data_IF_804090681504
#
_entry.id   IF_804090681504
#
_cell.length_a   1.000
_cell.length_b   1.000
_cell.length_c   1.000
_cell.angle_alpha   90.00
_cell.angle_beta   90.00
_cell.angle_gamma   90.00
#
_symmetry.space_group_name_H-M   'P 1'
#
loop_
_entity.id
_entity.type
_entity.pdbx_description
1 polymer ?
#
# COMPACT_ATOMS: atom_id res chain seq x y z
N UNK A 1 -10.10 -3.80 -18.65
CA UNK A 1 -11.07 -3.93 -17.19
C UNK A 1 -10.55 -2.85 -15.91
N UNK A 2 -9.23 -3.71 -15.53
CA UNK A 2 -8.54 -3.20 -14.39
C UNK A 2 -7.73 -1.63 -14.80
N UNK A 3 -7.02 -1.74 -16.30
CA UNK A 3 -6.69 -0.09 -15.99
C UNK A 3 -7.99 0.80 -15.84
N UNK A 4 -8.92 1.07 -16.53
CA UNK A 4 -9.92 1.58 -16.17
C UNK A 4 -10.43 1.97 -14.97
N UNK A 5 -10.58 0.96 -14.33
CA UNK A 5 -10.49 1.02 -12.74
C UNK A 5 -9.48 1.77 -12.18
N UNK A 6 -8.45 1.21 -12.18
CA UNK A 6 -7.38 1.93 -11.61
C UNK A 6 -7.45 3.39 -11.40
N UNK A 7 -7.38 4.17 -13.06
CA UNK A 7 -7.49 5.22 -13.56
C UNK A 7 -8.91 6.01 -12.71
N UNK A 8 -9.85 5.40 -12.82
CA UNK A 8 -10.90 5.70 -11.98
C UNK A 8 -11.19 6.07 -10.39
N UNK A 9 -10.11 5.16 -9.80
CA UNK A 9 -10.10 5.33 -8.60
C UNK A 9 -8.82 6.30 -8.42
N UNK A 10 -7.74 6.74 -8.77
CA UNK A 10 -6.81 7.11 -9.05
C UNK A 10 -7.71 8.66 -9.33
N UNK A 11 -8.44 8.90 -10.20
CA UNK A 11 -9.05 10.40 -10.41
C UNK A 11 -9.76 10.49 -8.98
N UNK A 12 -10.69 10.09 -8.23
CA UNK A 12 -11.51 10.16 -6.99
C UNK A 12 -10.91 10.41 -6.06
N UNK A 13 -9.60 10.25 -5.98
CA UNK A 13 -8.31 10.35 -4.73
C UNK A 13 -8.63 11.85 -4.63
N UNK A 14 -9.02 11.87 -3.36
CA UNK A 14 -8.87 13.50 -2.56
C UNK A 14 -7.19 13.41 -2.02
N UNK A 15 -6.74 15.11 -2.32
CA UNK A 15 -5.10 15.14 -1.73
C UNK A 15 -5.56 14.95 0.12
N UNK A 16 -4.63 13.86 0.45
CA UNK A 16 -4.76 13.19 2.25
C UNK A 16 -2.66 13.27 2.67
N UNK A 17 -3.29 14.09 3.92
CA UNK A 17 -2.05 14.26 4.73
C UNK A 17 -2.07 12.83 5.57
N UNK A 18 -0.46 12.03 5.29
CA UNK A 18 -0.59 10.92 6.02
C UNK A 18 -0.96 9.89 4.99
N UNK A 19 -1.12 8.27 5.00
CA UNK A 19 -1.06 7.41 4.63
C UNK A 19 -2.41 7.29 4.12
N UNK A 20 -2.14 7.06 2.48
CA UNK A 20 -3.18 6.09 1.70
C UNK A 20 -3.52 4.58 1.90
N UNK A 21 -4.61 4.00 1.91
CA UNK A 21 -4.66 2.49 2.18
C UNK A 21 -5.65 1.94 1.28
N UNK A 22 -5.33 1.38 0.31
CA UNK A 22 -6.28 0.62 -0.63
C UNK A 22 -7.05 -1.10 -0.44
N UNK A 23 -7.22 -1.41 -0.07
CA UNK A 23 -8.00 -2.48 0.11
C UNK A 23 -9.32 -3.52 -1.37
N UNK A 24 -8.34 -4.05 -1.79
CA UNK A 24 -9.09 -4.52 -3.05
C UNK A 24 -9.16 -5.97 -3.08
N UNK A 25 -10.41 -6.54 -3.57
CA UNK A 25 -10.83 -8.23 -3.59
C UNK A 25 -9.73 -8.98 -4.79
N UNK A 26 -9.61 -7.93 -5.68
CA UNK A 26 -8.86 -9.13 -6.98
C UNK A 26 -8.56 -7.64 -7.90
N UNK A 27 -7.30 -7.68 -7.78
CA UNK A 27 -6.19 -6.75 -8.90
C UNK A 27 -5.13 -7.79 -9.16
N UNK A 28 -4.62 -8.01 -10.75
CA UNK A 28 -3.36 -8.34 -10.65
C UNK A 28 -2.31 -7.12 -10.40
N UNK A 29 -1.20 -7.92 -10.38
CA UNK A 29 0.10 -7.61 -9.80
C UNK A 29 0.31 -5.69 -9.90
N UNK A 30 0.10 -6.19 -11.99
CA UNK A 30 0.98 -4.43 -12.46
C UNK A 30 -0.41 -3.92 -12.07
N UNK A 31 -1.85 -3.83 -11.84
CA UNK A 31 -2.78 -2.88 -11.81
C UNK A 31 -2.58 -2.46 -10.23
N UNK A 32 -2.41 -3.90 -9.18
CA UNK A 32 -2.37 -2.97 -7.53
C UNK A 32 -0.78 -2.33 -7.69
N UNK A 33 0.02 -2.51 -8.63
CA UNK A 33 1.39 -1.35 -8.57
C UNK A 33 1.15 -0.16 -9.29
N UNK A 34 -0.04 -0.19 -9.92
CA UNK A 34 -0.43 0.96 -10.99
C UNK A 34 -0.87 1.92 -10.04
N UNK A 35 -2.38 1.47 -9.06
CA UNK A 35 -2.82 1.66 -8.05
C UNK A 35 -1.62 2.86 -6.88
N UNK A 36 -0.81 1.90 -6.53
CA UNK A 36 -0.04 2.68 -5.31
C UNK A 36 1.31 3.55 -5.73
N UNK A 37 1.13 3.38 -7.63
CA UNK A 37 2.60 4.19 -7.49
C UNK A 37 1.48 6.04 -8.33
N UNK A 38 0.40 5.88 -8.72
CA UNK A 38 -0.46 6.69 -8.77
C UNK A 38 -0.78 7.18 -8.08
N UNK A 39 -1.35 7.04 -6.62
CA UNK A 39 -1.85 7.31 -5.28
C UNK A 39 -0.44 7.88 -4.68
N UNK A 40 0.84 7.84 -4.95
CA UNK A 40 1.63 8.50 -3.57
C UNK A 40 2.07 9.81 -3.92
N UNK A 41 1.26 10.44 -5.22
CA UNK A 41 1.43 11.48 -5.22
C UNK A 41 0.40 12.48 -5.15
N UNK A 42 -0.47 11.80 -4.20
CA UNK A 42 -2.12 12.08 -3.28
C UNK A 42 -1.71 12.23 -1.99
N UNK A 43 -0.51 11.95 -1.59
CA UNK A 43 -0.68 11.55 -0.03
C UNK A 43 0.79 12.34 0.77
N UNK A 44 1.03 12.87 1.88
CA UNK A 44 2.67 12.87 2.31
C UNK A 44 3.24 11.88 2.97
N UNK A 45 2.86 10.49 2.84
CA UNK A 45 3.07 9.69 4.19
C UNK A 45 3.27 8.58 2.81
N UNK A 46 2.63 7.48 3.13
CA UNK A 46 2.62 6.35 2.07
C UNK A 46 1.64 5.64 1.64
N UNK A 47 1.18 5.51 -0.14
CA UNK A 47 0.38 5.19 -0.69
C UNK A 47 0.02 3.30 -0.67
N UNK A 48 -0.62 2.69 -0.19
CA UNK A 48 -0.32 1.16 0.14
C UNK A 48 -1.82 0.80 -0.53
N UNK A 49 -1.20 -0.49 -1.34
CA UNK A 49 -2.78 -0.92 -2.29
C UNK A 49 -2.10 -1.98 -1.89
N UNK A 50 -3.46 -3.09 -1.31
CA UNK A 50 -3.81 -4.31 -0.89
C UNK A 50 -4.47 -5.14 -1.61
N UNK A 51 -4.08 -5.93 -1.87
CA UNK A 51 -5.07 -7.15 -2.70
C UNK A 51 -5.25 -8.56 -1.80
N UNK A 52 -6.69 -8.46 -1.39
CA UNK A 52 -6.80 -9.52 -0.63
C UNK A 52 -6.27 -11.31 -1.55
N UNK A 53 -5.53 -12.05 -0.60
CA UNK A 53 -4.79 -13.56 -0.69
C UNK A 53 -5.47 -14.15 0.32
N UNK A 54 -5.29 -15.89 0.38
CA UNK A 54 -5.59 -16.39 0.97
C UNK A 54 -4.63 -16.32 2.73
N UNK A 55 -5.18 -16.09 3.59
CA UNK A 55 -5.01 -15.93 4.78
C UNK A 55 -4.77 -14.05 4.94
N UNK A 56 -4.28 -13.64 4.28
CA UNK A 56 -3.53 -11.94 4.19
C UNK A 56 -3.84 -11.30 2.55
N UNK A 57 -2.45 -10.59 2.37
CA UNK A 57 -2.97 -9.61 1.53
C UNK A 57 -1.57 -9.83 0.31
N UNK A 58 -1.62 -9.62 -0.59
CA UNK A 58 -0.75 -9.02 -1.05
C UNK A 58 -0.50 -7.76 -1.18
N UNK A 59 0.14 -7.09 -1.12
CA UNK A 59 0.61 -5.38 -1.15
C UNK A 59 1.76 -4.81 -2.67
N UNK A 60 1.59 -3.65 -2.57
CA UNK A 60 2.37 -2.73 -3.16
C UNK A 60 2.21 -1.43 -2.20
N UNK A 61 3.28 -0.98 -1.92
CA UNK A 61 3.51 0.37 -0.86
C UNK A 61 4.56 1.34 -1.86
N UNK A 62 3.70 2.41 -2.29
CA UNK A 62 5.16 3.47 -2.68
C UNK A 62 4.51 4.82 -2.02
N UNK A 63 5.96 5.83 -1.93
CA UNK A 63 5.73 7.13 -1.18
C UNK A 63 6.54 7.99 -2.25
N UNK A 64 7.11 8.90 -2.29
CA UNK A 64 7.46 10.08 -2.31
C UNK A 64 8.73 10.45 -1.28
N UNK A 65 8.13 10.31 -0.11
CA UNK A 65 8.57 10.71 1.53
C UNK A 65 9.71 9.94 2.53
N UNK A 66 8.61 8.68 2.27
CA UNK A 66 9.19 7.67 3.16
C UNK A 66 9.95 6.63 2.26
N UNK A 67 11.46 6.41 3.18
CA UNK A 67 12.03 5.27 2.48
C UNK A 67 11.71 3.91 2.53
N UNK A 68 11.26 3.58 1.95
CA UNK A 68 10.44 2.27 2.23
C UNK A 68 10.83 0.92 1.82
N UNK A 69 12.19 1.17 1.74
CA UNK A 69 13.75 0.14 2.13
C UNK A 69 13.61 0.01 3.50
N UNK A 70 13.83 0.90 3.79
CA UNK A 70 14.18 0.88 5.19
C UNK A 70 13.17 0.60 6.36
N UNK A 71 12.01 0.93 6.07
CA UNK A 71 10.56 0.71 6.53
C UNK A 71 9.70 -1.00 6.38
N UNK A 72 10.50 -1.22 5.42
CA UNK A 72 10.69 -2.59 4.98
C UNK A 72 10.33 -3.66 6.56
N UNK A 73 11.09 -3.55 6.99
CA UNK A 73 11.60 -4.31 8.07
C UNK A 73 10.53 -4.26 9.20
N UNK A 74 10.16 -3.07 9.90
CA UNK A 74 9.31 -2.70 10.62
C UNK A 74 8.24 -3.48 10.16
N UNK A 75 7.61 -2.89 9.21
CA UNK A 75 6.24 -3.26 8.26
C UNK A 75 6.06 -5.29 8.88
N UNK A 76 7.32 -5.80 7.86
CA UNK A 76 7.39 -6.97 7.91
C UNK A 76 7.44 -8.02 9.53
N UNK A 77 7.77 -6.94 10.19
CA UNK A 77 7.88 -7.48 12.10
C UNK A 77 6.44 -7.50 12.57
N UNK A 78 5.59 -6.01 11.94
CA UNK A 78 4.50 -5.91 12.48
C UNK A 78 3.30 -6.58 11.81
N UNK A 79 3.61 -6.78 10.65
CA UNK A 79 2.60 -7.57 9.82
C UNK A 79 2.66 -8.90 9.64
N UNK A 80 3.46 -8.93 10.14
CA UNK A 80 4.39 -10.90 9.51
C UNK A 80 4.10 -10.91 8.35
N UNK A 81 4.87 -9.67 7.80
CA UNK A 81 5.27 -9.56 6.18
C UNK A 81 5.92 -10.06 5.56
N UNK A 82 6.40 -10.15 4.53
CA UNK A 82 7.32 -10.76 3.28
C UNK A 82 7.39 -9.98 2.22
N UNK A 83 8.64 -9.43 2.29
CA UNK A 83 9.11 -8.50 0.78
C UNK A 83 9.81 -7.50 1.08
N UNK A 84 9.90 -6.74 -0.12
CA UNK A 84 11.10 -5.97 0.05
C UNK A 84 10.95 -4.65 -1.23
N UNK A 85 12.18 -3.74 -2.04
CA UNK A 85 12.03 -3.12 -2.84
C UNK A 85 13.23 -2.15 -2.89
N UNK A 86 12.84 -1.07 -3.43
CA UNK A 86 13.39 0.29 -3.39
C UNK A 86 13.07 0.91 -2.49
N UNK A 87 13.73 2.42 -2.61
CA UNK A 87 13.64 3.58 -1.29
C UNK A 87 11.91 3.84 -1.63
N UNK A 88 11.54 3.94 -3.06
CA UNK A 88 10.48 4.90 -3.09
C UNK A 88 9.11 3.89 -3.31
N UNK A 89 9.55 2.69 -3.61
CA UNK A 89 8.27 1.39 -3.58
C UNK A 89 9.15 0.02 -3.10
N UNK A 90 7.83 -0.72 -2.41
CA UNK A 90 8.15 -2.26 -2.06
C UNK A 90 6.89 -2.68 -2.02
N UNK A 91 7.34 -3.80 -2.50
CA UNK A 91 6.32 -4.93 -2.69
C UNK A 91 6.29 -6.30 -1.90
N UNK A 92 5.18 -7.01 -1.60
CA UNK A 92 5.70 -8.38 -0.65
C UNK A 92 3.74 -9.41 -0.18
N UNK A 93 4.03 -9.75 0.54
CA UNK A 93 2.63 -10.22 1.25
C UNK A 93 2.62 -9.77 2.76
N UNK A 94 1.58 -9.91 3.55
CA UNK A 94 0.74 -9.74 4.53
C UNK A 94 0.08 -10.36 5.19
N UNK A 95 0.24 -11.25 6.12
CA UNK A 95 -0.25 -12.32 6.94
C UNK A 95 -1.05 -11.59 8.22
N UNK A 96 -1.85 -10.90 8.08
CA UNK A 96 -2.34 -9.71 9.12
C UNK A 96 -3.83 -9.23 8.85
N UNK A 97 -4.73 -8.91 9.46
CA UNK A 97 -6.14 -8.34 9.20
C UNK A 97 -6.01 -6.93 8.83
N UNK A 98 -7.25 -6.72 7.99
CA UNK A 98 -7.46 -5.48 7.60
C UNK A 98 -7.41 -4.22 8.86
N UNK A 99 -8.15 -4.96 9.99
CA UNK A 99 -7.72 -3.76 11.45
C UNK A 99 -6.06 -3.96 11.81
N UNK A 100 -5.95 -4.62 11.97
CA UNK A 100 -4.10 -4.73 12.18
C UNK A 100 -3.03 -3.73 11.27
N UNK A 101 -3.62 -3.63 10.11
CA UNK A 101 -3.01 -2.81 8.83
C UNK A 101 -3.24 -1.50 8.94
N UNK A 102 -5.06 -1.60 9.19
CA UNK A 102 -5.13 -0.43 9.11
C UNK A 102 -4.68 0.45 10.64
N UNK A 103 -4.55 -0.02 11.79
CA UNK A 103 -4.07 0.52 12.91
C UNK A 103 -2.26 0.85 12.58
N UNK A 104 -1.17 -0.05 11.95
CA UNK A 104 -0.46 0.03 11.82
C UNK A 104 -0.20 1.27 11.08
N UNK A 105 -1.05 1.76 10.50
CA UNK A 105 -1.04 2.78 9.24
C UNK A 105 -1.60 4.19 9.96
N UNK A 106 -2.34 3.98 10.82
CA UNK A 106 -3.21 5.14 11.55
C UNK A 106 -2.62 5.41 12.87
N UNK A 107 -1.76 4.54 13.18
CA UNK A 107 -1.42 4.33 14.80
C UNK A 107 0.72 5.26 14.92
N UNK A 108 0.74 5.44 13.37
CA UNK A 108 1.99 6.07 13.05
C UNK A 108 2.01 7.37 12.31
N UNK A 109 0.65 8.34 13.41
CA UNK A 109 0.44 9.65 13.02
C UNK A 109 1.57 10.34 13.72
N UNK A 110 2.61 11.07 13.53
CA UNK A 110 3.77 11.68 14.26
C UNK A 110 5.00 11.77 13.82
#
# INVERSE_FOLDING_TARGET
AERRYVEARLAAMEPCEGNLLFFEESLSPAALRALAEGGKTRCTGVCAALCAEDGGYRYVMASETVDLRAAARSINAVLSGRGGGASGMIQGSLLASREQIEEYFHGKIG
#
